data_IF_828089600821
#
_entry.id   IF_828089600821
#
_cell.length_a   1.000
_cell.length_b   1.000
_cell.length_c   1.000
_cell.angle_alpha   90.00
_cell.angle_beta   90.00
_cell.angle_gamma   90.00
#
_symmetry.space_group_name_H-M   'P 1'
#
loop_
_entity.id
_entity.type
_entity.pdbx_description
1 polymer ?
#
# COMPACT_ATOMS: atom_id res chain seq x y z
N UNK A 1 -0.54 -7.44 -10.45
CA UNK A 1 -1.82 -7.30 -10.03
C UNK A 1 -1.20 -7.77 -8.87
N UNK A 2 -1.83 -7.49 -6.93
CA UNK A 2 -1.99 -8.21 -6.32
C UNK A 2 -2.71 -10.00 -6.24
N UNK A 3 -3.89 -10.23 -6.99
CA UNK A 3 -4.69 -11.35 -6.91
C UNK A 3 -4.14 -12.14 -7.49
N UNK A 4 -3.16 -11.70 -8.68
CA UNK A 4 -2.15 -12.49 -9.21
C UNK A 4 -0.63 -13.45 -8.70
N UNK A 5 -0.61 -12.57 -8.00
CA UNK A 5 0.83 -13.10 -7.26
C UNK A 5 0.42 -14.06 -6.18
N UNK A 6 0.90 -15.17 -6.00
CA UNK A 6 1.30 -16.58 -4.85
C UNK A 6 1.97 -15.64 -3.66
N UNK A 7 0.93 -15.85 -2.56
CA UNK A 7 1.49 -15.66 -1.43
C UNK A 7 1.23 -16.97 -0.31
N UNK A 8 2.64 -17.46 0.56
CA UNK A 8 2.87 -18.03 0.95
C UNK A 8 3.05 -19.64 0.15
N UNK A 9 2.54 -20.55 0.67
CA UNK A 9 2.52 -21.67 -0.36
C UNK A 9 1.41 -21.51 -1.22
N UNK A 10 0.12 -21.55 -0.67
CA UNK A 10 -0.92 -21.22 -1.51
C UNK A 10 -1.45 -19.66 -0.97
N UNK A 11 -2.41 -19.04 -2.08
CA UNK A 11 -3.14 -18.02 -1.75
C UNK A 11 -4.38 -18.48 -0.44
N UNK A 12 -5.25 -19.35 -0.71
CA UNK A 12 -6.13 -19.64 0.08
C UNK A 12 -6.03 -20.01 1.21
N UNK A 13 -4.73 -20.86 1.73
CA UNK A 13 -4.27 -21.18 3.01
C UNK A 13 -3.11 -20.00 3.71
N UNK A 14 -2.82 -18.96 3.14
CA UNK A 14 -2.04 -17.96 3.64
C UNK A 14 -2.62 -17.34 4.69
N UNK A 15 -1.33 -17.49 5.83
CA UNK A 15 -2.11 -16.68 7.29
C UNK A 15 -2.50 -15.21 7.03
N UNK A 16 -2.53 -14.48 8.12
CA UNK A 16 -2.62 -13.25 7.83
C UNK A 16 -1.49 -12.43 8.29
N UNK A 17 -0.06 -13.28 8.87
CA UNK A 17 0.64 -13.03 8.89
C UNK A 17 1.75 -12.99 7.58
N UNK A 18 1.50 -14.04 6.62
CA UNK A 18 2.15 -13.95 5.23
C UNK A 18 1.77 -13.35 4.46
N UNK A 19 0.18 -12.61 4.47
CA UNK A 19 -0.16 -11.66 3.97
C UNK A 19 0.26 -10.52 4.17
N UNK A 20 0.34 -10.24 5.57
CA UNK A 20 0.99 -8.66 6.00
C UNK A 20 2.63 -8.75 5.51
N UNK A 21 3.68 -9.58 5.50
CA UNK A 21 4.91 -9.97 5.15
C UNK A 21 4.85 -9.67 4.02
N UNK A 22 3.98 -10.32 3.12
CA UNK A 22 4.04 -10.25 1.64
C UNK A 22 3.98 -8.44 1.31
N UNK A 23 2.71 -7.70 1.97
CA UNK A 23 2.66 -6.75 1.42
C UNK A 23 3.33 -5.53 1.84
N UNK A 24 4.11 -5.68 3.37
CA UNK A 24 5.45 -5.02 3.56
C UNK A 24 6.93 -5.47 2.66
N UNK A 25 6.78 -6.64 2.31
CA UNK A 25 8.45 -7.05 1.72
C UNK A 25 7.91 -6.66 -0.03
N UNK A 26 6.84 -5.93 -0.41
CA UNK A 26 6.72 -5.15 -1.37
C UNK A 26 6.49 -3.83 -1.21
N UNK A 27 5.92 -3.46 -0.12
CA UNK A 27 6.76 -1.81 0.28
C UNK A 27 7.90 -0.70 0.29
N UNK A 28 8.15 -1.58 1.04
CA UNK A 28 10.15 -1.40 1.57
C UNK A 28 11.04 -1.23 0.10
N UNK A 29 10.98 -1.44 -1.29
CA UNK A 29 12.05 -0.80 -2.06
C UNK A 29 10.88 0.31 -2.73
N UNK A 30 9.82 0.57 -2.56
CA UNK A 30 9.25 1.70 -3.20
C UNK A 30 9.56 2.81 -1.83
N UNK A 31 9.23 2.53 -0.84
CA UNK A 31 10.00 3.53 0.39
C UNK A 31 11.74 3.77 0.54
N UNK A 32 12.28 2.62 0.16
CA UNK A 32 13.58 2.99 0.13
C UNK A 32 13.96 3.94 -1.33
N UNK A 33 13.16 3.95 -2.49
CA UNK A 33 13.76 4.42 -3.58
C UNK A 33 12.70 5.92 -3.98
N UNK A 34 11.75 5.93 -2.52
CA UNK A 34 10.57 6.78 -2.43
C UNK A 34 9.66 7.14 -4.00
N UNK A 35 9.59 5.71 -4.77
CA UNK A 35 9.02 5.70 -5.80
C UNK A 35 7.96 5.57 -5.51
N UNK A 36 6.70 5.77 -6.30
CA UNK A 36 5.67 5.61 -6.48
C UNK A 36 4.51 4.32 -6.64
N UNK A 37 4.30 3.98 -5.02
CA UNK A 37 3.72 2.66 -4.74
C UNK A 37 2.20 1.87 -5.70
N UNK A 38 1.74 1.40 -6.41
CA UNK A 38 0.88 1.41 -6.54
C UNK A 38 0.08 0.25 -6.32
N UNK A 39 -1.12 0.00 -5.74
CA UNK A 39 -1.75 -1.02 -4.91
C UNK A 39 -2.93 -1.73 -5.99
N UNK A 40 -2.96 -2.42 -6.95
CA UNK A 40 -3.52 -2.92 -7.55
C UNK A 40 -4.30 -4.13 -7.50
N UNK A 41 -5.93 -4.46 -7.37
CA UNK A 41 -6.48 -5.61 -6.77
C UNK A 41 -7.89 -5.38 -7.35
N UNK A 42 -8.63 -6.28 -7.31
CA UNK A 42 -9.82 -6.31 -7.50
C UNK A 42 -10.33 -6.55 -5.95
N UNK A 43 -11.65 -6.42 -5.67
CA UNK A 43 -12.22 -6.46 -4.70
C UNK A 43 -12.75 -7.96 -4.10
N UNK A 44 -13.14 -8.85 -5.13
CA UNK A 44 -13.46 -10.17 -5.10
C UNK A 44 -12.05 -10.92 -4.53
N UNK A 45 -10.65 -10.30 -4.05
CA UNK A 45 -9.57 -10.94 -3.92
C UNK A 45 -9.86 -11.57 -2.48
N UNK A 46 -10.37 -10.53 -1.87
CA UNK A 46 -10.80 -10.22 -0.20
C UNK A 46 -11.91 -11.20 0.01
N UNK A 47 -12.74 -11.40 -0.76
CA UNK A 47 -13.81 -12.77 -0.70
C UNK A 47 -12.95 -13.87 -1.13
N UNK A 48 -12.34 -14.00 -1.89
CA UNK A 48 -11.73 -15.48 -1.92
C UNK A 48 -10.59 -16.04 -1.18
N UNK A 49 -9.80 -14.63 -0.23
CA UNK A 49 -8.87 -14.82 0.26
C UNK A 49 -9.19 -14.16 1.29
N UNK A 50 -9.71 -14.78 2.49
CA UNK A 50 -10.58 -14.14 3.88
C UNK A 50 -9.36 -13.29 4.89
N UNK A 51 -8.41 -13.88 4.87
CA UNK A 51 -6.93 -13.86 5.64
C UNK A 51 -6.39 -12.29 4.97
N UNK A 52 -6.54 -11.56 3.61
CA UNK A 52 -6.37 -10.98 3.00
C UNK A 52 -6.59 -9.68 3.48
N UNK A 53 -7.58 -9.44 3.73
CA UNK A 53 -8.36 -7.91 4.17
C UNK A 53 -7.97 -7.57 5.56
N UNK A 54 -7.81 -8.63 6.47
CA UNK A 54 -7.34 -8.02 7.82
C UNK A 54 -6.21 -7.93 7.58
N UNK A 55 -4.99 -8.66 7.01
CA UNK A 55 -3.99 -7.84 6.76
C UNK A 55 -3.65 -6.87 6.41
N UNK A 56 -4.27 -6.41 5.45
CA UNK A 56 -4.65 -5.26 4.15
C UNK A 56 -4.75 -3.89 5.65
N UNK A 57 -5.65 -4.42 6.02
CA UNK A 57 -6.02 -3.05 7.24
C UNK A 57 -4.63 -3.15 8.81
N UNK A 58 -4.54 -4.21 8.64
CA UNK A 58 -3.52 -4.06 9.68
C UNK A 58 -1.71 -3.77 9.01
N UNK A 59 -1.90 -3.69 7.90
CA UNK A 59 -0.58 -3.48 6.92
C UNK A 59 -1.18 -1.63 6.93
N UNK A 60 -2.13 -1.63 6.37
CA UNK A 60 -2.51 0.31 6.49
C UNK A 60 -2.26 0.65 8.07
N UNK A 61 -2.99 0.38 9.29
CA UNK A 61 -2.24 0.81 10.05
C UNK A 61 -0.83 0.67 10.65
N UNK A 62 -0.15 -0.18 10.36
CA UNK A 62 1.39 -0.05 10.29
C UNK A 62 2.01 0.71 9.53
N UNK A 63 1.54 1.35 8.61
CA UNK A 63 2.45 1.82 7.28
C UNK A 63 1.95 3.61 8.17
N UNK A 64 0.78 3.49 8.20
CA UNK A 64 0.35 5.24 9.03
C UNK A 64 0.69 5.56 10.04
N UNK A 65 1.05 4.28 11.13
CA UNK A 65 1.33 4.81 12.04
C UNK A 65 3.23 4.57 12.05
N UNK A 66 3.91 4.19 11.48
CA UNK A 66 5.15 3.87 11.27
C UNK A 66 6.04 4.92 10.37
N UNK A 67 5.26 5.23 9.60
CA UNK A 67 6.01 5.86 8.48
C UNK A 67 4.92 7.57 8.47
N UNK A 68 5.57 8.50 8.58
CA UNK A 68 4.78 9.91 8.48
C UNK A 68 4.93 10.93 7.25
N UNK A 69 6.04 10.38 5.86
CA UNK A 69 6.32 10.58 5.08
C UNK A 69 5.61 9.70 3.80
N UNK A 70 3.97 9.23 4.30
CA UNK A 70 3.77 8.03 3.65
C UNK A 70 2.15 8.66 3.12
N UNK A 71 1.88 8.50 2.12
CA UNK A 71 0.81 9.15 1.68
C UNK A 71 -0.38 8.18 0.42
N UNK A 72 -1.66 8.08 1.25
CA UNK A 72 -2.37 7.06 0.10
C UNK A 72 -3.12 8.25 -0.57
N UNK A 73 -3.22 8.16 -2.26
CA UNK A 73 -3.46 9.08 -2.54
C UNK A 73 -3.94 8.47 -3.72
N UNK A 74 -4.87 9.55 -4.82
CA UNK A 74 -5.77 8.94 -6.04
C UNK A 74 -4.35 9.07 -6.91
N UNK A 75 -4.61 8.32 -8.35
CA UNK A 75 -3.56 8.39 -9.08
C UNK A 75 -3.64 9.83 -10.06
N UNK A 76 -4.74 10.23 -9.76
CA UNK A 76 -4.99 12.08 -10.39
C UNK A 76 -4.12 13.24 -9.93
N UNK A 77 -4.01 13.12 -8.13
CA UNK A 77 -3.02 13.29 -7.22
C UNK A 77 -1.56 13.14 -7.41
N UNK A 78 -1.31 12.02 -7.74
CA UNK A 78 0.01 11.89 -8.06
C UNK A 78 0.38 12.18 -9.26
N UNK A 79 -0.61 12.49 -10.45
CA UNK A 79 0.14 13.07 -11.15
C UNK A 79 0.41 14.48 -11.00
N UNK A 80 -0.38 15.10 -10.41
CA UNK A 80 -0.18 16.68 -9.94
C UNK A 80 1.00 16.54 -9.19
N UNK A 81 1.21 15.92 -8.19
CA UNK A 81 2.66 16.01 -7.72
C UNK A 81 3.74 15.59 -8.63
N UNK A 82 4.01 14.88 -9.46
CA UNK A 82 4.81 14.65 -10.98
C UNK A 82 4.81 15.57 -11.21
N UNK A 83 3.73 16.42 -11.47
CA UNK A 83 3.72 17.96 -12.67
C UNK A 83 4.44 18.52 -11.86
N UNK A 84 4.29 18.51 -10.68
CA UNK A 84 4.73 19.99 -9.80
C UNK A 84 5.43 19.43 -8.00
N UNK A 85 6.54 18.57 -8.29
CA UNK A 85 7.13 18.52 -6.99
C UNK A 85 6.74 18.96 -5.61
N UNK A 86 6.40 18.55 -4.61
CA UNK A 86 6.33 18.96 -3.53
C UNK A 86 6.88 18.01 -2.49
N UNK A 87 7.55 19.17 -1.25
CA UNK A 87 8.17 18.63 0.00
C UNK A 87 7.25 18.03 0.88
N UNK A 88 7.83 16.86 1.68
CA UNK A 88 6.77 16.55 2.97
C UNK A 88 6.11 17.44 3.40
N UNK A 89 6.52 19.01 4.18
CA UNK A 89 6.34 19.97 4.81
C UNK A 89 4.78 20.58 3.63
N UNK A 90 5.13 20.53 2.71
CA UNK A 90 4.34 21.73 1.59
C UNK A 90 3.25 20.74 1.83
N UNK A 91 3.15 19.22 1.36
CA UNK A 91 2.18 18.08 1.68
C UNK A 91 1.10 18.57 2.89
N UNK A 92 2.19 18.69 4.03
CA UNK A 92 1.11 18.57 4.98
C UNK A 92 0.20 20.03 5.17
N UNK A 93 1.22 21.19 4.62
CA UNK A 93 0.67 22.70 5.12
C UNK A 93 -0.69 22.54 4.11
N UNK A 94 -0.54 21.82 2.72
CA UNK A 94 -1.72 21.94 1.96
C UNK A 94 -2.75 20.78 2.02
N UNK A 95 -2.76 19.88 3.17
CA UNK A 95 -3.77 18.97 3.38
C UNK A 95 -3.57 17.93 2.44
N UNK A 96 -2.80 17.43 2.07
CA UNK A 96 -2.45 16.29 0.45
C UNK A 96 -3.15 15.12 0.41
N UNK A 97 -3.96 15.17 -0.22
CA UNK A 97 -4.68 13.70 -0.18
C UNK A 97 -6.00 13.16 0.41
N UNK A 98 -6.30 14.96 1.09
CA UNK A 98 -7.67 15.21 1.41
C UNK A 98 -8.56 15.49 0.50
#
# INVERSE_FOLDING_TARGET
>A
MLDGCTVGQSKEDATVKQWFDYFQRNFEPFYETKTPMSFYTHANMFDFYPNAFPAFVQWLKHVTRSYKDVWFVTLQQLLFWMKSPMSHEQMLAKNWGC
#
